data_IF_874541842716
#
_entry.id   IF_874541842716
#
_cell.length_a   1.000
_cell.length_b   1.000
_cell.length_c   1.000
_cell.angle_alpha   90.00
_cell.angle_beta   90.00
_cell.angle_gamma   90.00
#
_symmetry.space_group_name_H-M   'P 1'
#
loop_
_entity.id
_entity.type
_entity.pdbx_description
1 polymer ?
#
# COMPACT_ATOMS: atom_id res chain seq x y z
N UNK A 1 7.52 -0.60 12.55
CA UNK A 1 6.33 -1.12 12.62
C UNK A 1 5.55 -0.44 13.20
N UNK A 2 4.09 0.00 12.89
CA UNK A 2 3.53 0.42 14.23
C UNK A 2 2.70 -0.78 15.29
N UNK A 3 2.55 -0.68 16.85
CA UNK A 3 1.82 -1.86 17.60
C UNK A 3 0.37 -2.27 17.13
N UNK A 4 -0.11 -3.11 17.25
CA UNK A 4 -1.36 -3.68 16.90
C UNK A 4 -1.92 -3.18 17.88
N UNK A 5 -1.80 -3.22 18.90
CA UNK A 5 -3.10 -2.67 20.42
C UNK A 5 -3.32 -1.11 19.89
N UNK A 6 -2.35 -0.32 19.31
CA UNK A 6 -2.61 1.29 19.21
C UNK A 6 -3.40 1.00 17.59
N UNK A 7 -3.18 0.40 16.67
CA UNK A 7 -3.39 0.24 15.32
C UNK A 7 -5.24 0.09 15.68
N UNK A 8 -5.46 -1.09 16.56
CA UNK A 8 -6.70 -1.84 16.97
C UNK A 8 -7.76 -0.80 17.66
N UNK A 9 -7.00 -0.03 18.90
CA UNK A 9 -7.45 0.85 19.65
C UNK A 9 -8.76 1.81 18.63
N UNK A 10 -7.53 2.47 17.82
CA UNK A 10 -8.08 3.28 16.53
C UNK A 10 -9.07 2.99 16.07
N UNK A 11 -8.84 1.64 14.98
CA UNK A 11 -10.05 1.19 14.28
C UNK A 11 -11.39 0.74 14.93
N UNK A 12 -11.42 0.52 16.41
CA UNK A 12 -12.52 0.20 16.47
C UNK A 12 -13.48 1.32 17.20
N UNK A 13 -12.46 1.96 17.90
CA UNK A 13 -13.44 3.48 17.77
C UNK A 13 -13.82 4.23 16.21
N UNK A 14 -12.67 4.01 15.39
CA UNK A 14 -13.47 4.44 14.00
C UNK A 14 -14.65 3.63 13.91
N UNK A 15 -14.34 2.19 13.45
CA UNK A 15 -15.88 1.35 13.59
C UNK A 15 -16.88 1.97 14.24
N UNK A 16 -17.13 2.46 15.82
CA UNK A 16 -17.99 2.33 16.51
C UNK A 16 -18.48 3.52 16.10
N UNK A 17 -17.98 5.08 15.68
CA UNK A 17 -18.53 6.38 15.30
C UNK A 17 -18.84 6.66 13.91
N UNK A 18 -18.43 5.87 12.80
CA UNK A 18 -18.74 5.65 11.15
C UNK A 18 -19.61 6.46 10.41
N UNK A 19 -21.01 5.78 11.57
CA UNK A 19 -22.21 6.50 11.17
C UNK A 19 -22.74 8.43 11.35
N UNK A 20 -22.12 8.26 12.21
CA UNK A 20 -21.61 9.86 12.57
C UNK A 20 -20.51 10.77 11.74
N UNK A 21 -20.29 10.48 11.04
CA UNK A 21 -19.01 11.53 10.05
C UNK A 21 -17.94 11.40 11.04
N UNK A 22 -17.10 10.77 11.59
CA UNK A 22 -16.37 11.14 12.85
C UNK A 22 -15.34 11.86 11.95
N UNK A 23 -14.64 12.67 12.20
CA UNK A 23 -13.46 13.54 12.19
C UNK A 23 -12.04 12.73 12.55
N UNK A 24 -10.91 12.67 11.55
CA UNK A 24 -9.73 12.24 12.58
C UNK A 24 -9.08 12.33 13.45
N UNK A 25 -9.35 14.03 13.95
CA UNK A 25 -9.15 14.79 15.21
C UNK A 25 -10.10 14.19 16.60
N UNK A 26 -10.99 13.97 16.21
CA UNK A 26 -12.03 13.26 16.95
C UNK A 26 -11.72 11.73 17.44
N UNK A 27 -11.46 11.20 16.54
CA UNK A 27 -10.70 9.37 16.52
C UNK A 27 -9.54 9.40 17.58
N UNK A 28 -8.99 10.81 17.23
CA UNK A 28 -7.43 10.75 17.94
C UNK A 28 -7.72 11.09 19.33
N UNK A 29 -8.48 12.08 19.39
CA UNK A 29 -8.77 12.89 21.00
C UNK A 29 -9.52 11.76 21.82
N UNK A 30 -10.37 10.81 21.48
CA UNK A 30 -11.12 9.64 22.09
C UNK A 30 -10.43 8.78 21.93
N UNK A 31 -9.52 8.19 21.95
CA UNK A 31 -8.66 6.98 21.44
C UNK A 31 -7.06 7.75 22.64
N UNK A 32 -7.05 8.96 22.82
CA UNK A 32 -5.78 9.59 23.48
C UNK A 32 -4.40 8.39 22.75
N UNK A 33 -4.91 8.45 21.46
CA UNK A 33 -3.59 7.94 20.54
C UNK A 33 -2.80 8.47 20.32
N UNK A 34 -1.47 8.11 20.02
CA UNK A 34 -0.40 8.80 19.72
C UNK A 34 0.17 8.82 18.32
N UNK A 35 -0.81 7.86 17.20
CA UNK A 35 -0.34 8.18 15.76
C UNK A 35 -0.47 9.09 15.02
N UNK A 36 -0.08 9.80 13.92
CA UNK A 36 -0.19 10.22 13.44
C UNK A 36 -1.28 10.38 12.49
N UNK A 37 -2.13 11.84 12.61
CA UNK A 37 -3.15 12.35 12.08
C UNK A 37 -3.45 12.04 10.44
N UNK A 38 -2.65 11.50 9.61
CA UNK A 38 -2.42 10.87 8.00
C UNK A 38 -3.03 9.29 8.52
N UNK A 39 -2.28 8.79 9.54
CA UNK A 39 -2.68 7.31 9.91
C UNK A 39 -3.91 6.95 10.51
N UNK A 40 -4.51 7.73 10.99
CA UNK A 40 -5.56 7.88 11.93
C UNK A 40 -6.67 8.25 10.76
N UNK A 41 -6.76 8.82 9.98
CA UNK A 41 -7.56 9.37 8.89
C UNK A 41 -7.62 8.54 7.71
N UNK A 42 -5.92 7.15 7.52
CA UNK A 42 -6.65 6.32 6.78
C UNK A 42 -6.91 5.02 7.47
N UNK A 43 -6.78 4.86 8.73
CA UNK A 43 -7.29 3.97 9.50
C UNK A 43 -9.20 3.76 9.43
N UNK A 44 -9.47 5.55 9.78
CA UNK A 44 -10.90 6.02 9.54
C UNK A 44 -11.39 5.87 8.38
N UNK A 45 -10.82 5.63 7.13
CA UNK A 45 -10.98 5.84 5.68
C UNK A 45 -11.71 4.29 5.98
N UNK A 46 -10.47 3.43 6.29
CA UNK A 46 -10.65 1.86 6.14
C UNK A 46 -12.00 1.29 7.05
N UNK A 47 -12.44 2.36 7.97
CA UNK A 47 -13.69 1.92 8.41
C UNK A 47 -14.53 2.40 7.77
N UNK A 48 -14.58 3.71 7.48
CA UNK A 48 -16.04 3.99 6.48
C UNK A 48 -16.22 3.07 5.13
N UNK A 49 -15.25 2.51 4.71
CA UNK A 49 -15.57 1.34 3.70
C UNK A 49 -16.18 -0.13 4.21
N UNK A 50 -16.73 -0.33 5.46
CA UNK A 50 -17.47 -1.05 5.94
C UNK A 50 -18.92 -0.77 5.88
N UNK A 51 -19.23 0.86 5.68
CA UNK A 51 -20.73 0.70 5.70
C UNK A 51 -20.86 0.23 4.63
N UNK A 52 -22.58 0.02 4.39
CA UNK A 52 -23.46 -0.50 3.01
C UNK A 52 -23.04 0.54 1.68
N UNK A 53 -22.79 0.47 0.97
CA UNK A 53 -22.58 1.30 -0.52
C UNK A 53 -24.17 2.28 -0.32
N UNK A 54 -24.07 3.57 -0.30
CA UNK A 54 -25.10 4.63 -1.00
C UNK A 54 -25.87 4.39 -2.16
N UNK A 55 -26.77 3.44 -2.63
CA UNK A 55 -27.05 2.89 -4.03
C UNK A 55 -28.20 3.74 -4.68
N UNK A 56 -27.96 4.90 -3.95
CA UNK A 56 -28.46 6.46 -4.86
C UNK A 56 -27.86 6.55 -5.61
N UNK A 57 -28.51 7.51 -7.05
CA UNK A 57 -27.98 8.02 -8.05
C UNK A 57 -26.84 8.97 -7.41
N UNK A 58 -27.27 9.67 -6.24
CA UNK A 58 -26.20 10.80 -5.90
C UNK A 58 -25.14 10.25 -4.88
N UNK A 59 -25.73 9.39 -4.35
CA UNK A 59 -24.27 8.31 -3.75
C UNK A 59 -23.33 7.77 -4.22
N UNK A 60 -23.79 7.07 -5.74
CA UNK A 60 -23.07 6.40 -6.65
C UNK A 60 -22.09 7.43 -7.34
N UNK A 61 -22.81 8.62 -7.83
CA UNK A 61 -22.03 9.66 -8.39
C UNK A 61 -20.25 10.23 -7.45
N UNK A 62 -20.83 10.53 -5.82
CA UNK A 62 -19.79 10.74 -5.01
C UNK A 62 -19.04 9.91 -4.86
N UNK A 63 -19.16 8.63 -5.06
CA UNK A 63 -18.69 7.56 -4.71
C UNK A 63 -17.66 7.60 -6.13
N UNK A 64 -17.93 7.33 -7.32
CA UNK A 64 -16.87 7.74 -8.38
C UNK A 64 -16.10 8.66 -8.36
N UNK A 65 -16.58 10.31 -7.88
CA UNK A 65 -15.70 11.33 -7.76
C UNK A 65 -14.67 10.68 -6.42
N UNK A 66 -15.04 10.34 -5.84
CA UNK A 66 -14.03 10.12 -4.77
C UNK A 66 -13.04 8.88 -4.79
N UNK A 67 -13.33 7.96 -5.48
CA UNK A 67 -12.49 7.09 -6.18
C UNK A 67 -11.45 7.65 -7.46
N UNK A 68 -11.97 8.41 -8.18
CA UNK A 68 -11.36 9.03 -9.23
C UNK A 68 -10.27 9.90 -8.85
N UNK A 69 -10.39 10.89 -7.59
CA UNK A 69 -9.54 11.51 -7.09
C UNK A 69 -8.62 10.76 -6.59
N UNK A 70 -9.57 9.77 -5.76
CA UNK A 70 -8.25 9.27 -4.76
C UNK A 70 -7.40 8.27 -5.57
N UNK A 71 -7.20 7.96 -7.41
CA UNK A 71 -6.76 7.03 -7.94
C UNK A 71 -5.48 7.92 -8.23
N UNK A 72 -6.22 9.17 -8.63
CA UNK A 72 -5.03 10.41 -8.65
C UNK A 72 -3.79 10.72 -7.85
N UNK A 73 -4.96 10.63 -6.86
CA UNK A 73 -3.85 11.07 -5.60
C UNK A 73 -3.06 9.65 -5.46
N UNK A 74 -3.11 8.32 -6.15
CA UNK A 74 -2.39 7.44 -5.72
C UNK A 74 -1.61 7.77 -6.74
N UNK A 75 -1.84 7.53 -8.05
CA UNK A 75 -0.37 8.06 -8.99
C UNK A 75 0.68 8.83 -9.08
N UNK A 76 -0.12 9.48 -8.76
CA UNK A 76 0.73 11.00 -8.19
C UNK A 76 1.69 10.61 -7.23
N UNK A 77 1.41 10.08 -6.09
CA UNK A 77 2.11 9.73 -4.59
C UNK A 77 3.24 8.44 -5.26
N UNK A 78 2.80 7.58 -6.26
CA UNK A 78 3.71 6.57 -6.87
C UNK A 78 4.46 7.38 -7.91
N UNK A 79 4.19 8.20 -9.16
CA UNK A 79 5.04 8.64 -9.51
C UNK A 79 6.31 9.71 -8.82
N UNK A 80 6.14 10.36 -7.69
CA UNK A 80 7.08 10.70 -6.83
C UNK A 80 7.85 9.89 -5.63
N UNK A 81 7.27 8.49 -5.48
CA UNK A 81 8.03 8.04 -4.46
C UNK A 81 9.19 7.17 -6.21
N UNK A 82 8.63 6.38 -7.29
CA UNK A 82 9.53 6.57 -8.34
C UNK A 82 10.43 7.43 -8.73
N UNK A 83 9.93 8.47 -8.51
CA UNK A 83 11.07 9.85 -9.42
C UNK A 83 12.26 9.67 -7.92
N UNK A 84 11.98 9.58 -6.30
CA UNK A 84 12.58 9.56 -5.80
C UNK A 84 13.53 8.20 -5.64
N UNK A 85 13.52 7.79 -5.73
CA UNK A 85 13.97 5.93 -6.45
C UNK A 85 14.95 6.46 -7.20
N UNK A 86 14.47 6.41 -8.52
CA UNK A 86 15.47 7.66 -9.63
C UNK A 86 16.64 8.27 -9.12
N UNK A 87 16.19 9.08 -8.52
CA UNK A 87 17.50 10.15 -8.36
C UNK A 87 18.22 9.01 -7.43
N UNK A 88 18.29 8.14 -6.77
CA UNK A 88 19.00 7.36 -6.13
C UNK A 88 20.08 7.05 -6.84
N UNK A 89 19.98 6.37 -8.28
CA UNK A 89 20.96 5.72 -8.80
C UNK A 89 20.33 4.42 -9.34
N UNK A 90 19.32 4.44 -8.67
CA UNK A 90 18.99 2.69 -8.89
C UNK A 90 18.21 2.51 -10.52
N UNK A 91 19.10 1.52 -10.82
CA UNK A 91 18.23 0.78 -12.30
C UNK A 91 16.96 0.06 -11.93
N UNK A 92 15.76 0.20 -12.73
CA UNK A 92 14.77 -0.70 -12.58
C UNK A 92 14.02 -0.41 -13.39
N UNK A 93 12.67 -1.47 -14.07
CA UNK A 93 11.61 -1.12 -15.02
C UNK A 93 10.62 -0.93 -14.06
N UNK A 94 9.70 0.22 -14.20
CA UNK A 94 8.93 0.35 -14.07
C UNK A 94 7.44 -0.38 -14.41
N UNK A 95 6.21 -0.58 -13.92
CA UNK A 95 5.11 -1.69 -14.23
C UNK A 95 4.61 -1.37 -15.25
N UNK A 96 4.71 0.00 -15.83
CA UNK A 96 4.51 0.03 -17.50
C UNK A 96 5.22 -0.33 -18.69
N UNK A 97 6.66 -0.30 -18.04
CA UNK A 97 7.74 -0.36 -19.08
C UNK A 97 7.69 -2.45 -19.23
N UNK A 98 7.09 -2.78 -18.13
CA UNK A 98 7.47 -4.13 -17.60
C UNK A 98 6.06 -4.78 -18.66
N UNK A 99 5.01 -3.79 -18.59
CA UNK A 99 3.74 -4.06 -19.19
C UNK A 99 4.22 -4.25 -20.95
N UNK A 100 5.10 -3.23 -21.25
CA UNK A 100 5.07 -3.12 -22.45
C UNK A 100 6.13 -3.92 -23.23
N UNK A 101 7.03 -4.50 -22.49
CA UNK A 101 8.15 -5.62 -22.86
C UNK A 101 7.12 -7.11 -23.13
N UNK A 102 6.18 -6.97 -21.84
CA UNK A 102 5.88 -8.24 -21.82
C UNK A 102 4.61 -8.44 -23.46
N UNK A 103 4.43 -7.78 -24.17
CA UNK A 103 3.76 -7.88 -25.63
C UNK A 103 2.47 -7.72 -25.23
N UNK A 104 1.67 -7.28 -26.06
CA UNK A 104 0.09 -6.73 -25.79
C UNK A 104 -0.81 -8.41 -25.68
N UNK A 105 -0.49 -9.54 -26.86
CA UNK A 105 -0.54 -10.62 -27.15
C UNK A 105 0.10 -11.68 -26.55
N UNK A 106 -0.90 -12.32 -25.59
CA UNK A 106 0.05 -13.90 -24.52
C UNK A 106 -1.05 -14.99 -25.66
N UNK A 107 -0.17 -16.10 -26.10
CA UNK A 107 -0.79 -17.09 -26.60
C UNK A 107 -2.25 -17.52 -25.77
N UNK A 108 -3.16 -17.76 -26.20
CA UNK A 108 -4.21 -18.18 -25.33
C UNK A 108 -3.78 -19.57 -24.18
N UNK A 109 -4.13 -19.30 -23.04
CA UNK A 109 -3.86 -20.04 -22.06
C UNK A 109 -2.60 -19.36 -20.98
N UNK A 110 -1.93 -18.62 -21.50
CA UNK A 110 -0.47 -18.00 -20.98
C UNK A 110 -1.41 -16.89 -20.12
N UNK A 111 -0.46 -17.05 -18.99
CA UNK A 111 -0.61 -15.92 -17.86
C UNK A 111 0.68 -14.33 -17.74
N UNK A 112 0.02 -13.21 -17.98
CA UNK A 112 1.27 -12.13 -17.77
C UNK A 112 2.30 -12.47 -16.68
N UNK A 113 3.26 -12.33 -16.71
CA UNK A 113 3.88 -12.25 -15.27
C UNK A 113 3.47 -11.41 -14.43
N UNK A 114 4.04 -11.44 -12.94
CA UNK A 114 3.85 -10.46 -12.27
C UNK A 114 4.22 -9.24 -12.61
N UNK A 115 3.82 -8.43 -12.53
CA UNK A 115 4.38 -6.78 -12.78
C UNK A 115 4.52 -5.92 -11.09
N UNK A 116 5.51 -6.09 -10.77
CA UNK A 116 5.51 -5.12 -9.45
C UNK A 116 5.87 -3.73 -10.13
N UNK A 117 5.27 -2.70 -9.07
CA UNK A 117 5.57 -1.08 -9.30
C UNK A 117 6.95 -0.76 -9.59
N UNK A 118 7.88 -1.16 -8.98
CA UNK A 118 9.07 -1.34 -9.25
C UNK A 118 10.03 -2.71 -9.04
N UNK A 119 10.59 -3.16 -10.66
CA UNK A 119 11.08 -4.40 -10.73
C UNK A 119 12.52 -3.74 -11.01
N UNK A 120 13.70 -4.42 -9.88
CA UNK A 120 15.17 -3.92 -10.29
C UNK A 120 15.95 -5.04 -11.44
N UNK A 121 16.96 -4.15 -11.86
CA UNK A 121 17.78 -4.36 -12.94
C UNK A 121 18.43 -5.45 -12.37
N UNK A 122 18.96 -5.27 -11.19
CA UNK A 122 20.48 -5.61 -10.71
C UNK A 122 19.58 -5.40 -8.65
N UNK A 123 19.83 -6.96 -8.44
CA UNK A 123 19.13 -7.18 -6.84
C UNK A 123 19.61 -5.90 -5.94
N UNK A 124 19.25 -5.68 -5.35
CA UNK A 124 20.03 -4.66 -4.09
C UNK A 124 19.91 -5.30 -2.47
N UNK A 125 20.68 -4.92 -1.95
CA UNK A 125 20.69 -5.39 -0.53
C UNK A 125 20.28 -4.48 0.23
N UNK A 126 18.81 -4.29 0.75
CA UNK A 126 17.89 -3.23 1.48
C UNK A 126 18.16 -4.00 2.67
N UNK A 127 19.27 -3.28 3.98
CA UNK A 127 19.54 -3.83 4.88
C UNK A 127 19.36 -4.90 5.48
N UNK A 128 20.71 -5.36 4.32
CA UNK A 128 20.83 -6.71 4.10
C UNK A 128 19.50 -7.75 3.82
N UNK A 129 18.69 -7.54 3.69
CA UNK A 129 17.54 -7.76 2.85
C UNK A 129 17.91 -8.31 1.35
N UNK A 130 18.14 -9.31 0.68
CA UNK A 130 17.60 -9.31 -0.93
C UNK A 130 16.53 -8.92 -1.78
N UNK A 131 16.73 -8.17 -2.45
CA UNK A 131 15.52 -7.28 -2.71
C UNK A 131 15.12 -6.82 -4.64
N UNK A 132 14.66 -7.97 -5.11
CA UNK A 132 14.52 -7.98 -6.76
C UNK A 132 13.52 -7.09 -6.99
N UNK A 133 12.50 -6.51 -6.43
CA UNK A 133 11.25 -6.16 -6.58
C UNK A 133 10.77 -4.75 -5.50
N UNK A 134 10.52 -4.03 -5.38
CA UNK A 134 9.89 -2.89 -4.57
C UNK A 134 7.73 -2.73 -4.82
N UNK A 135 7.11 -3.17 -4.29
CA UNK A 135 5.55 -2.96 -4.33
C UNK A 135 5.21 -1.80 -3.55
N UNK A 136 4.73 -0.43 -4.19
CA UNK A 136 4.74 0.84 -2.93
C UNK A 136 3.19 0.75 -3.22
N UNK A 137 2.38 1.52 -1.97
CA UNK A 137 1.43 1.91 -1.18
C UNK A 137 1.08 2.92 -0.49
N UNK A 138 0.40 3.93 -1.12
CA UNK A 138 -0.11 5.50 -0.63
C UNK A 138 -1.13 4.96 0.79
N UNK A 139 -0.81 4.25 1.37
CA UNK A 139 -1.56 4.08 2.51
C UNK A 139 -1.23 3.89 3.81
N UNK A 140 -1.86 3.97 4.54
CA UNK A 140 -1.05 3.05 6.08
C UNK A 140 -1.73 1.20 5.92
N UNK A 141 -0.91 0.40 6.14
CA UNK A 141 -0.92 -0.87 6.24
C UNK A 141 -1.21 -1.62 7.60
N UNK A 142 -2.64 -2.35 7.58
CA UNK A 142 -2.54 -2.79 8.92
C UNK A 142 -4.17 -4.37 8.58
N UNK A 143 -3.91 -4.99 9.46
CA UNK A 143 -4.41 -6.14 9.52
C UNK A 143 -5.96 -6.72 9.45
N UNK A 144 -6.33 -5.26 10.14
CA UNK A 144 -7.76 -5.29 10.38
C UNK A 144 -8.86 -4.90 9.26
N UNK A 145 -7.84 -3.90 8.29
CA UNK A 145 -8.47 -3.82 6.53
C UNK A 145 -8.98 -4.87 5.83
N UNK A 146 -10.80 -4.90 5.88
CA UNK A 146 -10.95 -6.08 5.15
C UNK A 146 -10.60 -6.09 3.83
N UNK A 147 -10.66 -5.18 3.71
CA UNK A 147 -10.28 -5.39 1.92
C UNK A 147 -9.24 -5.67 0.74
N UNK A 148 -7.81 -4.90 2.15
CA UNK A 148 -6.50 -4.71 1.42
C UNK A 148 -5.50 -6.20 1.59
N UNK A 149 -6.27 -6.85 2.38
CA UNK A 149 -5.26 -7.60 2.68
C UNK A 149 -4.74 -9.56 1.89
N UNK A 150 -6.23 -9.42 1.72
CA UNK A 150 -5.85 -11.09 1.12
C UNK A 150 -5.37 -10.75 -0.46
N UNK A 151 -6.12 -9.46 -1.24
CA UNK A 151 -5.72 -8.96 -2.55
C UNK A 151 -4.31 -9.52 -2.15
N UNK A 152 -3.87 -8.38 -1.56
CA UNK A 152 -1.88 -8.18 -1.39
C UNK A 152 -1.48 -9.01 -1.57
N UNK A 153 -1.73 -9.88 -0.38
CA UNK A 153 -0.57 -10.96 -0.19
C UNK A 153 -0.75 -12.22 -0.96
N UNK A 154 -2.09 -12.87 -2.46
CA UNK A 154 -1.65 -13.16 -3.34
C UNK A 154 -1.01 -12.68 -3.97
N UNK A 155 -0.50 -11.57 -4.57
CA UNK A 155 -0.08 -10.54 -5.04
C UNK A 155 1.56 -10.74 -4.91
N UNK A 156 2.08 -10.08 -3.54
CA UNK A 156 2.91 -10.16 -3.37
C UNK A 156 3.91 -11.47 -3.35
N UNK A 157 2.92 -12.63 -2.96
CA UNK A 157 2.99 -14.17 -3.31
C UNK A 157 3.57 -14.46 -4.39
N UNK A 158 2.91 -14.27 -5.57
CA UNK A 158 3.00 -14.08 -6.70
C UNK A 158 4.45 -13.34 -7.49
N UNK A 159 5.10 -12.54 -6.33
CA UNK A 159 6.34 -11.89 -6.76
C UNK A 159 7.29 -12.51 -6.47
N UNK A 160 7.21 -13.03 -4.96
CA UNK A 160 8.14 -13.96 -4.47
C UNK A 160 7.98 -14.95 -5.21
N UNK A 161 7.05 -15.92 -5.84
CA UNK A 161 7.03 -17.34 -6.30
C UNK A 161 7.77 -16.89 -7.05
N UNK A 162 7.49 -15.80 -8.45
CA UNK A 162 8.32 -15.97 -9.77
C UNK A 162 10.05 -14.89 -9.93
N UNK A 163 9.85 -14.29 -9.15
CA UNK A 163 11.25 -13.19 -9.13
C UNK A 163 11.86 -13.47 -8.44
N UNK A 164 11.55 -13.45 -6.36
CA UNK A 164 12.44 -13.59 -5.74
C UNK A 164 12.29 -12.98 -4.47
N UNK A 165 12.81 -12.85 -3.73
CA UNK A 165 13.06 -11.56 -2.51
C UNK A 165 12.26 -9.89 -3.11
N UNK A 166 11.68 -9.51 -2.21
CA UNK A 166 11.41 -7.85 -2.44
C UNK A 166 10.81 -7.53 -1.04
N UNK A 167 10.46 -6.40 -1.43
CA UNK A 167 10.15 -5.24 -0.39
C UNK A 167 8.11 -4.51 -0.80
N UNK A 168 7.86 -4.07 0.45
CA UNK A 168 6.48 -3.87 -0.12
C UNK A 168 7.26 -2.31 0.79
N UNK A 169 6.88 -1.35 0.11
CA UNK A 169 7.27 0.67 0.83
C UNK A 169 5.48 0.59 1.29
N UNK A 170 5.43 1.10 2.46
CA UNK A 170 4.30 1.91 2.94
C UNK A 170 4.71 3.12 3.09
N UNK A 171 3.52 4.33 2.30
CA UNK A 171 3.86 5.82 2.39
C UNK A 171 3.72 6.17 4.08
N UNK A 172 2.68 5.76 4.52
CA UNK A 172 2.67 5.96 5.98
C UNK A 172 2.59 5.57 6.98
N UNK A 173 3.90 3.67 6.96
CA UNK A 173 4.20 3.10 7.41
C UNK A 173 3.01 1.50 7.46
N UNK A 174 3.13 0.63 8.58
CA UNK A 174 2.25 -0.17 8.76
C UNK A 174 2.14 -0.85 10.14
N UNK A 175 1.01 -1.68 10.26
CA UNK A 175 1.19 -2.55 11.45
C UNK A 175 2.16 -3.51 11.72
N UNK A 176 2.78 -3.52 13.03
CA UNK A 176 3.93 -4.55 13.13
C UNK A 176 3.30 -6.12 12.84
N UNK A 177 4.22 -7.17 12.30
CA UNK A 177 3.77 -8.01 11.25
C UNK A 177 2.53 -8.80 10.45
N UNK A 178 2.28 -7.50 9.72
CA UNK A 178 1.41 -7.01 8.62
C UNK A 178 1.77 -7.99 7.34
N UNK A 179 3.12 -8.50 7.32
CA UNK A 179 3.22 -9.63 6.23
C UNK A 179 4.37 -10.86 7.28
N UNK A 180 3.62 -11.68 7.37
CA UNK A 180 4.62 -12.85 7.60
C UNK A 180 4.99 -14.21 6.73
N UNK A 181 6.00 -13.53 5.93
CA UNK A 181 6.09 -13.98 4.50
C UNK A 181 7.79 -14.13 4.21
N UNK A 182 8.69 -15.25 4.62
CA UNK A 182 9.90 -15.22 4.28
C UNK A 182 10.10 -14.82 2.94
N UNK A 183 11.42 -14.10 2.88
CA UNK A 183 11.67 -13.14 1.43
C UNK A 183 11.03 -11.69 1.25
N UNK A 184 9.90 -11.46 2.04
CA UNK A 184 9.21 -10.09 1.90
C UNK A 184 9.18 -9.30 3.12
N UNK A 185 9.96 -8.12 3.33
CA UNK A 185 9.78 -7.13 4.02
C UNK A 185 8.91 -6.15 3.89
N UNK A 186 8.53 -5.92 4.78
CA UNK A 186 7.43 -3.85 4.82
C UNK A 186 8.44 -3.43 5.46
N UNK A 187 8.34 -1.85 4.55
CA UNK A 187 8.86 -0.97 5.34
C UNK A 187 8.14 0.64 4.95
N UNK A 188 8.70 1.42 5.45
CA UNK A 188 7.92 2.59 5.47
C UNK A 188 9.06 3.25 4.07
N UNK A 189 8.41 4.63 3.72
CA UNK A 189 8.84 4.97 2.34
C UNK A 189 10.27 5.90 2.95
N UNK A 190 9.76 6.51 3.87
CA UNK A 190 11.14 7.04 4.32
C UNK A 190 12.41 6.46 5.06
N UNK A 191 12.18 5.55 5.31
CA UNK A 191 13.34 4.00 5.53
C UNK A 191 13.48 3.43 4.42
N UNK A 192 12.61 3.23 3.95
CA UNK A 192 13.10 2.64 2.55
C UNK A 192 13.85 3.63 1.09
N UNK A 193 13.93 4.64 1.56
CA UNK A 193 14.74 5.72 0.62
C UNK A 193 15.56 5.88 1.43
N UNK A 194 15.65 6.10 2.82
CA UNK A 194 17.44 6.48 3.32
C UNK A 194 17.97 5.03 3.31
N UNK A 195 17.50 4.05 3.53
CA UNK A 195 18.43 2.55 3.28
C UNK A 195 18.89 2.67 1.59
N UNK A 196 18.15 2.72 0.81
CA UNK A 196 18.55 2.39 -0.74
C UNK A 196 19.86 3.33 -0.86
N UNK A 197 19.06 5.05 -0.33
CA UNK A 197 20.14 6.09 -0.78
C UNK A 197 21.62 6.10 0.29
N UNK A 198 21.83 5.03 0.92
CA UNK A 198 23.49 4.85 1.58
C UNK A 198 23.69 4.13 0.83
#
# INVERSE_FOLDING_TARGET
GVPRSLVELVFRAACSLRRQNPQPHTIATLTKTSLDLNIVSAILTAALRLLPPDNSSAGRQLHLEKERLSAECTKDAEAEFIARIAKLGVEFLTEAEQRSLAGTALPYGQKRGPTPDLLLKTPLLIDGHPCAWIEFKNDFGFKSSPFVTSGTKRQVKRYLDKIGPGIVVYRLGFESGLFAMPGVVCMRETEALEIIGR
#
